data_IF_899618208796
#
_entry.id   IF_899618208796
#
_cell.length_a   1.000
_cell.length_b   1.000
_cell.length_c   1.000
_cell.angle_alpha   90.00
_cell.angle_beta   90.00
_cell.angle_gamma   90.00
#
_symmetry.space_group_name_H-M   'P 1'
#
loop_
_entity.id
_entity.type
_entity.pdbx_description
1 polymer ?
#
# COMPACT_ATOMS: atom_id res chain seq x y z
N UNK A 1 -9.86 -19.95 0.38
CA UNK A 1 -10.13 -19.11 1.29
C UNK A 1 -11.54 -18.41 1.26
N UNK A 2 -12.45 -18.50 2.12
CA UNK A 2 -13.48 -17.80 2.40
C UNK A 2 -13.57 -16.68 3.26
N UNK A 3 -14.69 -15.57 2.83
CA UNK A 3 -14.24 -14.51 3.77
C UNK A 3 -14.51 -14.89 5.70
N UNK A 4 -15.03 -15.62 5.56
CA UNK A 4 -14.84 -16.62 7.03
C UNK A 4 -13.43 -16.42 7.80
N UNK A 5 -12.80 -17.50 6.77
CA UNK A 5 -11.28 -17.74 6.77
C UNK A 5 -10.30 -16.36 6.98
N UNK A 6 -11.07 -15.77 5.64
CA UNK A 6 -10.19 -14.30 6.01
C UNK A 6 -9.97 -13.52 7.31
N UNK A 7 -11.62 -13.59 8.29
CA UNK A 7 -11.75 -12.96 9.12
C UNK A 7 -11.32 -13.57 10.28
N UNK A 8 -11.40 -15.25 10.17
CA UNK A 8 -10.60 -14.92 11.23
C UNK A 8 -8.91 -14.93 11.34
N UNK A 9 -8.26 -15.12 10.34
CA UNK A 9 -6.74 -14.67 10.01
C UNK A 9 -6.38 -13.47 10.76
N UNK A 10 -7.32 -12.05 10.34
CA UNK A 10 -7.56 -10.67 10.49
C UNK A 10 -7.74 -10.64 11.76
N UNK A 11 -8.41 -11.44 12.69
CA UNK A 11 -8.70 -11.13 13.90
C UNK A 11 -6.81 -11.46 14.31
N UNK A 12 -6.69 -12.59 14.18
CA UNK A 12 -5.07 -13.09 14.62
C UNK A 12 -4.41 -12.19 14.84
N UNK A 13 -3.82 -11.45 13.36
CA UNK A 13 -3.27 -10.05 13.07
C UNK A 13 -3.37 -8.97 13.79
N UNK A 14 -4.72 -8.39 14.10
CA UNK A 14 -4.85 -7.39 15.20
C UNK A 14 -4.53 -7.93 16.76
N UNK A 15 -5.33 -9.10 16.91
CA UNK A 15 -5.06 -9.36 18.55
C UNK A 15 -2.68 -9.30 18.31
N UNK A 16 -2.51 -9.61 17.48
CA UNK A 16 -0.85 -9.97 17.69
C UNK A 16 -0.41 -8.78 17.46
N UNK A 17 -0.52 -7.85 16.35
CA UNK A 17 -0.08 -6.71 15.90
C UNK A 17 -0.56 -5.39 16.34
N UNK A 18 -1.85 -5.52 16.86
CA UNK A 18 -2.36 -4.15 17.20
C UNK A 18 -2.33 -3.01 18.19
N UNK A 19 -1.70 -3.66 19.11
CA UNK A 19 -1.36 -2.84 20.47
C UNK A 19 -0.03 -1.71 19.92
N UNK A 20 0.44 -1.41 18.50
CA UNK A 20 1.24 -0.79 17.59
C UNK A 20 0.40 -0.15 16.94
N UNK A 21 0.25 1.45 17.15
CA UNK A 21 -0.39 1.89 16.27
C UNK A 21 0.39 2.88 15.26
N UNK A 22 0.03 3.85 14.66
CA UNK A 22 0.88 4.19 13.27
C UNK A 22 1.91 5.22 14.04
N UNK A 23 1.37 5.48 15.35
CA UNK A 23 1.98 6.94 15.82
C UNK A 23 3.40 6.04 16.59
N UNK A 24 3.60 5.06 16.88
CA UNK A 24 4.39 3.95 17.32
C UNK A 24 5.55 3.73 16.36
N UNK A 25 4.92 3.69 15.44
CA UNK A 25 6.06 3.76 13.99
C UNK A 25 7.04 4.76 13.83
N UNK A 26 8.74 4.68 14.03
CA UNK A 26 9.34 5.58 13.84
C UNK A 26 9.61 6.18 12.19
N UNK A 27 9.38 7.27 12.52
CA UNK A 27 9.11 7.96 11.03
C UNK A 27 10.79 7.94 10.27
N UNK A 28 11.46 7.58 9.13
CA UNK A 28 12.80 7.84 8.73
C UNK A 28 12.65 8.42 7.59
N UNK A 29 13.78 8.70 7.46
CA UNK A 29 14.25 9.82 6.10
C UNK A 29 14.25 8.29 5.03
N UNK A 30 13.66 9.01 3.11
CA UNK A 30 13.65 7.96 2.66
C UNK A 30 15.30 7.89 2.17
N UNK A 31 15.45 6.39 1.81
CA UNK A 31 16.48 5.92 1.03
C UNK A 31 16.70 6.00 -0.13
N UNK A 32 17.73 5.89 -0.72
CA UNK A 32 17.98 5.98 -1.91
C UNK A 32 17.28 4.93 -2.85
N UNK A 33 16.91 3.75 -2.46
CA UNK A 33 15.51 3.49 -3.56
C UNK A 33 14.23 4.06 -3.82
N UNK A 34 13.80 5.09 -1.93
CA UNK A 34 12.45 5.73 -2.17
C UNK A 34 12.77 6.96 -2.94
N UNK A 35 14.08 7.16 -3.04
CA UNK A 35 14.16 8.90 -4.21
C UNK A 35 14.16 8.58 -5.40
N UNK A 36 14.72 6.98 -5.44
CA UNK A 36 14.75 6.81 -6.97
C UNK A 36 13.21 6.45 -7.13
N UNK A 37 12.31 5.51 -6.67
CA UNK A 37 10.98 5.69 -6.73
C UNK A 37 10.08 7.00 -7.42
N UNK A 38 10.59 8.05 -6.27
CA UNK A 38 10.47 9.38 -6.26
C UNK A 38 10.10 9.96 -7.61
N UNK A 39 11.31 10.26 -7.87
CA UNK A 39 11.84 10.52 -9.21
C UNK A 39 11.47 9.88 -10.33
N UNK A 40 11.15 8.47 -10.72
CA UNK A 40 10.17 7.39 -11.46
C UNK A 40 9.22 8.19 -11.39
N UNK A 41 8.56 8.44 -10.47
CA UNK A 41 7.06 8.74 -10.74
C UNK A 41 6.96 9.95 -11.33
N UNK A 42 7.32 10.61 -10.87
CA UNK A 42 7.61 12.57 -10.81
C UNK A 42 8.22 12.32 -13.02
N UNK A 43 8.60 11.53 -13.47
CA UNK A 43 9.45 11.28 -15.07
C UNK A 43 8.22 10.78 -15.29
N UNK A 44 6.94 9.66 -15.04
CA UNK A 44 6.17 9.14 -15.55
C UNK A 44 5.19 9.82 -15.72
N UNK A 45 4.58 10.43 -16.96
CA UNK A 45 3.66 11.09 -17.31
C UNK A 45 2.14 10.16 -16.93
N UNK A 46 2.10 8.90 -17.07
CA UNK A 46 1.21 8.01 -16.86
C UNK A 46 0.90 7.55 -15.15
N UNK A 47 1.59 8.05 -14.12
CA UNK A 47 1.63 8.06 -13.09
C UNK A 47 0.68 9.09 -12.44
N UNK A 48 0.81 10.21 -13.30
CA UNK A 48 -0.22 11.85 -12.75
C UNK A 48 -1.60 11.84 -13.22
N UNK A 49 -1.91 10.40 -14.34
CA UNK A 49 -3.61 10.62 -14.72
C UNK A 49 -3.77 9.17 -14.00
N UNK A 50 -5.60 9.62 -13.40
CA UNK A 50 -6.26 8.41 -12.81
C UNK A 50 -6.80 7.71 -13.68
N UNK A 51 -6.82 6.80 -14.53
CA UNK A 51 -7.59 6.06 -15.68
C UNK A 51 -8.79 5.47 -14.59
N UNK A 52 -9.29 6.30 -15.30
CA UNK A 52 -11.33 5.40 -15.07
C UNK A 52 -11.54 4.12 -15.64
N UNK A 53 -12.08 3.15 -14.69
CA UNK A 53 -11.90 2.14 -14.40
C UNK A 53 -12.94 1.23 -16.06
N UNK A 54 -14.01 2.23 -16.41
CA UNK A 54 -14.33 1.98 -17.46
C UNK A 54 -13.33 2.11 -18.69
N UNK A 55 -12.23 2.48 -18.56
CA UNK A 55 -11.63 2.59 -19.75
C UNK A 55 -10.43 2.08 -19.85
N UNK A 56 -9.88 1.02 -18.46
CA UNK A 56 -9.34 -0.13 -18.22
C UNK A 56 -9.68 -0.91 -19.03
N UNK A 57 -8.50 -1.82 -20.16
CA UNK A 57 -9.20 -3.17 -20.80
C UNK A 57 -8.40 -4.01 -20.55
N UNK A 58 -9.62 -4.57 -19.13
CA UNK A 58 -9.16 -5.69 -18.74
C UNK A 58 -8.90 -6.94 -19.78
N UNK A 59 -7.78 -7.59 -20.37
CA UNK A 59 -8.12 -8.81 -21.20
C UNK A 59 -7.42 -10.03 -20.53
#
# INVERSE_FOLDING_TARGET
MSDADASEIWNIILSKFSPVTWDDIEEVEPDDIDLQMLKAIESDPDCHEFTKESDIHWE
#
